data_IF_389084540960
#
_entry.id   IF_389084540960
#
_cell.length_a   1.000
_cell.length_b   1.000
_cell.length_c   1.000
_cell.angle_alpha   90.00
_cell.angle_beta   90.00
_cell.angle_gamma   90.00
#
_symmetry.space_group_name_H-M   'P 1'
#
loop_
_entity.id
_entity.type
_entity.pdbx_description
1 polymer ?
#
# COMPACT_ATOMS: atom_id res chain seq x y z
N UNK A 1 -20.51 -15.57 6.05
CA UNK A 1 -20.72 -16.16 4.63
C UNK A 1 -18.89 -14.89 4.63
N UNK A 2 -18.29 -15.88 4.58
CA UNK A 2 -16.56 -15.33 3.31
C UNK A 2 -17.00 -15.29 2.17
N UNK A 3 -16.82 -13.92 1.36
CA UNK A 3 -16.63 -14.02 0.28
C UNK A 3 -15.60 -15.13 -0.29
N UNK A 4 -16.72 -16.45 -1.40
CA UNK A 4 -15.65 -17.04 -2.18
C UNK A 4 -14.88 -16.01 -3.30
N UNK A 5 -13.56 -15.96 -2.84
CA UNK A 5 -12.51 -15.56 -3.61
C UNK A 5 -11.73 -16.66 -4.41
N UNK A 6 -12.75 -16.96 -5.76
CA UNK A 6 -12.66 -18.07 -6.53
C UNK A 6 -10.73 -17.64 -6.63
N UNK A 7 -10.19 -18.64 -5.85
CA UNK A 7 -8.88 -18.80 -6.16
C UNK A 7 -8.30 -19.23 -7.27
N UNK A 8 -8.41 -18.41 -8.35
CA UNK A 8 -7.93 -18.69 -9.72
C UNK A 8 -6.68 -18.65 -9.76
N UNK A 9 -5.44 -20.00 -9.74
CA UNK A 9 -3.84 -19.05 -9.78
C UNK A 9 -3.64 -18.14 -10.49
N UNK A 10 -2.39 -17.32 -10.56
CA UNK A 10 -2.79 -16.22 -11.67
C UNK A 10 -1.22 -17.30 -12.61
N UNK A 11 -2.22 -16.44 -14.35
CA UNK A 11 -1.37 -16.96 -14.95
C UNK A 11 -0.99 -15.79 -15.79
N UNK A 12 0.51 -16.47 -16.23
CA UNK A 12 1.28 -15.59 -17.31
C UNK A 12 0.16 -14.66 -17.73
N UNK A 13 0.85 -13.00 -17.69
CA UNK A 13 0.17 -12.00 -17.91
C UNK A 13 -0.99 -11.45 -17.17
N UNK A 14 -1.43 -11.75 -16.20
CA UNK A 14 -2.39 -11.36 -15.74
C UNK A 14 -1.70 -10.00 -14.61
N UNK A 15 -2.46 -9.17 -14.27
CA UNK A 15 -2.19 -8.28 -13.30
C UNK A 15 -2.45 -8.08 -12.24
N UNK A 16 -2.32 -7.50 -11.36
CA UNK A 16 -2.40 -7.12 -9.90
C UNK A 16 -2.14 -5.75 -9.44
N UNK A 17 -2.94 -4.97 -9.02
CA UNK A 17 -3.16 -3.50 -8.55
C UNK A 17 -3.31 -3.96 -6.69
N UNK A 18 -2.65 -3.33 -5.87
CA UNK A 18 -2.96 -3.44 -4.58
C UNK A 18 -2.65 -1.83 -4.12
N UNK A 19 -3.55 -1.65 -3.16
CA UNK A 19 -3.46 -0.30 -2.99
C UNK A 19 -3.90 -0.51 -1.33
N UNK A 20 -2.85 -0.26 0.14
CA UNK A 20 -3.48 -0.33 1.08
C UNK A 20 -3.14 1.15 1.86
N UNK A 21 -3.56 1.61 2.72
CA UNK A 21 -2.99 2.75 3.87
C UNK A 21 -3.19 2.17 4.74
N UNK A 22 -2.56 3.05 6.36
CA UNK A 22 -2.46 2.87 7.81
C UNK A 22 -2.21 4.00 8.31
N UNK A 23 -2.36 4.21 9.28
CA UNK A 23 -2.47 5.75 10.05
C UNK A 23 -2.70 5.59 11.44
N UNK A 24 -2.31 6.36 11.88
CA UNK A 24 -2.21 6.19 13.69
C UNK A 24 -2.33 7.72 13.98
N UNK A 25 -3.12 8.46 15.55
CA UNK A 25 -2.90 9.23 15.98
C UNK A 25 -3.31 9.38 17.16
N UNK A 26 -2.67 10.42 17.77
CA UNK A 26 -3.10 10.19 19.24
C UNK A 26 -4.66 10.83 19.06
N UNK A 27 -4.74 11.27 20.32
CA UNK A 27 -6.43 11.72 20.96
C UNK A 27 -6.75 13.41 20.31
N UNK A 28 -5.68 14.48 20.64
CA UNK A 28 -5.24 15.62 20.50
C UNK A 28 -4.95 15.79 18.83
N UNK A 29 -4.56 14.97 17.95
CA UNK A 29 -3.91 14.82 16.71
C UNK A 29 -2.84 15.71 16.55
N UNK A 30 -1.79 15.84 18.09
CA UNK A 30 -0.85 16.39 17.71
C UNK A 30 0.60 15.32 17.39
N UNK A 31 -0.10 13.97 16.98
CA UNK A 31 1.11 13.06 16.97
C UNK A 31 0.15 12.24 15.59
N UNK A 32 0.49 12.96 14.11
CA UNK A 32 -0.67 12.24 13.51
C UNK A 32 0.80 11.46 12.31
N UNK A 33 0.79 9.94 11.93
CA UNK A 33 1.28 9.16 10.90
C UNK A 33 -0.26 8.84 9.84
N UNK A 34 0.55 8.89 8.91
CA UNK A 34 -0.14 8.31 7.89
C UNK A 34 0.69 7.80 6.55
N UNK A 35 0.28 6.74 6.40
CA UNK A 35 1.40 5.90 4.87
C UNK A 35 -0.18 5.38 3.96
N UNK A 36 0.43 5.33 2.92
CA UNK A 36 -0.13 5.03 1.73
C UNK A 36 1.11 4.69 0.64
N UNK A 37 0.93 3.08 0.32
CA UNK A 37 1.10 2.33 -0.63
C UNK A 37 0.42 1.50 -1.76
N UNK A 38 0.74 1.89 -2.96
CA UNK A 38 0.61 1.22 -4.12
C UNK A 38 1.07 0.31 -4.87
N UNK A 39 0.74 -0.48 -5.66
CA UNK A 39 1.94 -1.27 -6.27
C UNK A 39 0.73 -1.90 -7.46
N UNK A 40 1.67 -1.93 -8.66
CA UNK A 40 1.13 -2.88 -10.00
C UNK A 40 2.12 -3.71 -10.03
N UNK A 41 1.79 -5.10 -10.58
CA UNK A 41 2.85 -6.06 -10.92
C UNK A 41 1.47 -6.68 -12.44
N UNK A 42 2.48 -7.34 -12.81
CA UNK A 42 2.60 -8.24 -13.84
C UNK A 42 3.02 -9.72 -14.20
N UNK A 43 2.44 -10.99 -13.82
CA UNK A 43 2.89 -12.26 -13.68
C UNK A 43 3.51 -12.19 -14.94
N UNK A 44 4.83 -13.16 -14.81
CA UNK A 44 5.39 -13.45 -16.23
C UNK A 44 5.66 -15.08 -16.24
N UNK A 45 4.94 -15.92 -15.04
CA UNK A 45 4.41 -17.23 -15.26
C UNK A 45 3.51 -17.72 -13.58
N UNK A 46 3.32 -18.56 -13.13
CA UNK A 46 2.22 -18.96 -12.17
C UNK A 46 3.45 -18.99 -10.83
N UNK A 47 4.68 -18.56 -11.12
CA UNK A 47 5.65 -18.49 -9.77
C UNK A 47 6.09 -16.93 -9.60
N UNK A 48 5.96 -16.37 -10.87
CA UNK A 48 7.26 -14.91 -10.37
C UNK A 48 6.19 -14.03 -11.33
N UNK A 49 6.34 -12.69 -10.24
CA UNK A 49 6.16 -11.70 -11.03
C UNK A 49 6.98 -10.20 -11.08
N UNK A 50 6.78 -9.50 -11.83
CA UNK A 50 7.56 -8.27 -11.97
C UNK A 50 6.69 -6.86 -11.99
N UNK A 51 7.05 -5.83 -10.81
CA UNK A 51 6.25 -4.72 -10.51
C UNK A 51 7.22 -3.45 -10.17
N UNK A 52 6.13 -2.63 -9.83
CA UNK A 52 6.78 -1.10 -9.60
C UNK A 52 5.73 -1.24 -8.07
N UNK A 53 6.54 -0.59 -6.45
CA UNK A 53 5.55 -0.61 -5.38
C UNK A 53 5.70 0.67 -5.49
N UNK A 54 5.05 1.59 -4.78
CA UNK A 54 5.08 3.08 -4.23
C UNK A 54 4.95 3.66 -2.97
N UNK A 55 5.46 4.19 -2.03
CA UNK A 55 4.92 4.32 -0.91
C UNK A 55 5.43 5.49 -0.21
N UNK A 56 3.69 6.41 -0.08
CA UNK A 56 4.33 7.72 0.47
C UNK A 56 3.78 7.75 1.62
N UNK A 57 4.85 8.73 2.63
CA UNK A 57 4.50 8.81 3.99
C UNK A 57 4.13 9.89 4.29
N UNK A 58 3.05 10.21 5.24
CA UNK A 58 3.22 11.88 6.36
C UNK A 58 3.10 11.61 7.15
N UNK A 59 3.64 12.75 8.11
CA UNK A 59 3.75 12.76 9.56
C UNK A 59 3.60 14.35 10.19
N UNK A 60 2.84 14.62 11.09
CA UNK A 60 2.52 15.63 11.38
C UNK A 60 2.53 15.84 12.45
N UNK A 61 3.66 16.23 13.49
CA UNK A 61 3.88 16.10 14.90
C UNK A 61 3.55 18.01 15.41
N UNK A 62 3.35 18.17 16.23
CA UNK A 62 3.16 19.46 16.69
C UNK A 62 4.48 20.17 17.13
N UNK A 63 4.37 21.48 16.41
CA UNK A 63 5.20 22.21 16.46
C UNK A 63 5.87 22.34 15.15
N UNK A 64 5.79 21.18 14.54
CA UNK A 64 6.44 20.97 12.98
C UNK A 64 5.70 21.25 12.01
N UNK A 65 6.42 20.98 10.63
CA UNK A 65 5.58 21.12 9.44
C UNK A 65 5.26 19.80 9.19
N UNK A 66 4.65 19.55 8.49
CA UNK A 66 4.12 18.21 7.89
C UNK A 66 5.22 17.75 7.08
N UNK A 67 5.85 16.19 7.42
CA UNK A 67 6.93 16.03 6.90
C UNK A 67 6.95 14.72 5.67
N UNK A 68 7.14 14.20 4.63
CA UNK A 68 6.81 14.06 3.34
C UNK A 68 7.83 12.73 2.75
N UNK A 69 7.60 11.84 3.19
CA UNK A 69 8.78 10.43 2.47
C UNK A 69 8.08 9.58 1.67
N UNK A 70 9.02 9.09 1.13
CA UNK A 70 8.66 7.61 0.27
C UNK A 70 9.33 6.81 -0.53
N UNK A 71 9.45 5.97 -0.90
CA UNK A 71 10.45 5.19 -1.99
C UNK A 71 9.29 4.28 -2.65
#
# INVERSE_FOLDING_TARGET
MLPAFAIAAPVAGDREVTLSGAGSSDKDFDDTVFSVQGSWGTYLDEASMWGVRQTVNARDSEGESVQFDGS
#
